data_IF_942988597444
#
_entry.id   IF_942988597444
#
_cell.length_a   1.000
_cell.length_b   1.000
_cell.length_c   1.000
_cell.angle_alpha   90.00
_cell.angle_beta   90.00
_cell.angle_gamma   90.00
#
_symmetry.space_group_name_H-M   'P 1'
#
loop_
_entity.id
_entity.type
_entity.pdbx_description
1 polymer ?
#
# COMPACT_ATOMS: atom_id res chain seq x y z
N UNK A 1 -23.89 75.23 35.96
CA UNK A 1 -25.18 73.82 36.08
C UNK A 1 -25.46 73.17 34.63
N UNK A 2 -25.61 72.35 33.77
CA UNK A 2 -25.28 70.75 34.41
C UNK A 2 -24.99 69.91 33.61
N UNK A 3 -23.94 69.09 33.64
CA UNK A 3 -22.89 68.55 32.53
C UNK A 3 -23.94 67.05 32.34
N UNK A 4 -24.02 66.62 31.16
CA UNK A 4 -24.73 65.43 31.12
C UNK A 4 -23.53 64.40 30.04
N UNK A 5 -23.48 62.65 31.27
CA UNK A 5 -22.41 62.18 30.60
C UNK A 5 -23.22 61.20 29.94
N UNK A 6 -22.22 61.37 28.38
CA UNK A 6 -23.14 59.92 27.41
C UNK A 6 -22.09 58.92 27.81
N UNK A 7 -22.39 57.82 28.50
CA UNK A 7 -21.60 56.36 28.96
C UNK A 7 -21.43 56.13 27.66
N UNK A 8 -19.45 55.32 27.47
CA UNK A 8 -18.85 54.55 26.86
C UNK A 8 -19.35 53.26 27.17
N UNK A 9 -20.34 52.60 26.30
CA UNK A 9 -20.41 51.33 26.16
C UNK A 9 -19.12 50.35 25.82
N UNK A 10 -18.76 49.85 26.75
CA UNK A 10 -17.45 48.33 26.55
C UNK A 10 -17.14 48.38 24.99
N UNK A 11 -16.62 48.34 24.72
CA UNK A 11 -15.58 47.41 23.39
C UNK A 11 -15.88 45.53 24.35
N UNK A 12 -16.88 45.30 23.65
CA UNK A 12 -17.23 43.64 23.64
C UNK A 12 -16.39 43.01 22.69
N UNK A 13 -15.31 42.44 23.44
CA UNK A 13 -14.09 41.45 22.64
C UNK A 13 -14.99 40.12 21.98
N UNK A 14 -15.33 40.41 20.55
CA UNK A 14 -16.08 39.37 19.71
C UNK A 14 -14.68 38.35 19.70
N UNK A 15 -15.09 37.34 19.80
CA UNK A 15 -14.04 36.06 18.85
C UNK A 15 -13.68 36.31 17.72
N UNK A 16 -12.57 36.21 17.36
CA UNK A 16 -12.35 36.17 15.66
C UNK A 16 -12.49 34.96 15.34
N UNK A 17 -13.12 34.48 13.65
CA UNK A 17 -13.54 33.51 13.28
C UNK A 17 -12.46 32.57 12.88
N UNK A 18 -12.50 31.46 13.37
CA UNK A 18 -11.16 30.61 13.12
C UNK A 18 -11.11 30.10 11.51
N UNK A 19 -10.14 30.73 10.73
CA UNK A 19 -10.28 30.75 9.39
C UNK A 19 -9.81 29.37 9.19
N UNK A 20 -10.51 27.93 8.90
CA UNK A 20 -9.82 26.90 8.71
C UNK A 20 -8.85 26.92 7.61
N UNK A 21 -7.62 27.17 7.36
CA UNK A 21 -6.75 26.57 6.15
C UNK A 21 -7.00 25.64 5.84
N UNK A 22 -7.64 25.64 3.90
CA UNK A 22 -7.82 24.64 2.96
C UNK A 22 -6.61 24.21 2.70
N UNK A 23 -5.44 23.11 2.63
CA UNK A 23 -4.62 23.02 2.26
C UNK A 23 -4.72 22.71 1.15
N UNK A 24 -4.28 23.45 0.22
CA UNK A 24 -4.54 23.32 -1.34
C UNK A 24 -2.87 22.47 -1.57
N UNK A 25 -3.29 21.17 -1.90
CA UNK A 25 -2.25 20.54 -2.25
C UNK A 25 -2.47 19.95 -3.51
N UNK A 26 -2.00 20.63 -4.30
CA UNK A 26 -1.73 20.75 -6.02
C UNK A 26 -0.47 20.68 -6.49
N UNK A 27 -0.28 19.69 -6.49
CA UNK A 27 1.27 18.95 -6.87
C UNK A 27 0.66 17.64 -8.66
N UNK A 28 0.61 18.73 -9.46
CA UNK A 28 0.75 18.19 -10.60
C UNK A 28 2.11 17.25 -10.95
N UNK A 29 2.32 16.03 -10.84
CA UNK A 29 3.27 15.72 -11.63
C UNK A 29 2.26 14.77 -12.80
N UNK A 30 2.75 16.12 -14.23
CA UNK A 30 2.41 15.32 -15.18
C UNK A 30 3.35 14.31 -15.97
N UNK A 31 3.28 13.21 -16.20
CA UNK A 31 4.48 12.55 -17.34
C UNK A 31 3.44 10.55 -16.72
N UNK A 32 3.03 10.44 -18.08
CA UNK A 32 2.11 8.72 -18.28
C UNK A 32 1.36 8.78 -19.38
N UNK A 33 2.20 8.45 -20.26
CA UNK A 33 1.87 8.59 -21.60
C UNK A 33 1.25 6.52 -21.59
N UNK A 34 -0.03 6.64 -21.31
CA UNK A 34 -0.17 5.06 -22.40
C UNK A 34 -1.69 5.18 -22.87
N UNK A 35 -1.64 4.86 -24.25
CA UNK A 35 -2.94 4.91 -24.92
C UNK A 35 -3.75 3.94 -25.29
N UNK A 36 -4.81 4.30 -25.64
CA UNK A 36 -6.03 3.52 -26.22
C UNK A 36 -6.98 2.98 -25.02
N UNK A 37 -8.14 3.18 -25.14
CA UNK A 37 -9.34 3.93 -26.55
C UNK A 37 -10.46 3.50 -26.36
N UNK A 38 -11.50 4.31 -27.00
CA UNK A 38 -12.81 3.72 -27.00
C UNK A 38 -13.99 4.60 -26.19
N UNK A 39 -14.85 5.40 -26.38
CA UNK A 39 -16.37 5.23 -25.97
C UNK A 39 -16.58 6.59 -25.29
N UNK A 40 -17.18 7.41 -25.54
CA UNK A 40 -17.28 8.61 -24.93
C UNK A 40 -19.11 8.40 -23.97
N UNK A 41 -18.94 9.33 -23.31
CA UNK A 41 -20.03 9.19 -21.77
C UNK A 41 -19.95 10.07 -20.66
N UNK A 42 -20.25 10.84 -20.62
CA UNK A 42 -20.47 11.78 -19.36
C UNK A 42 -20.70 11.39 -18.17
N UNK A 43 -20.58 11.14 -17.70
CA UNK A 43 -20.59 10.80 -16.13
C UNK A 43 -19.77 9.73 -15.61
N UNK A 44 -18.98 9.97 -14.88
CA UNK A 44 -18.19 8.76 -13.84
C UNK A 44 -19.78 8.25 -13.14
N UNK A 45 -20.48 7.40 -13.73
CA UNK A 45 -21.74 6.87 -13.03
C UNK A 45 -21.38 5.99 -11.06
N UNK A 46 -22.18 6.27 -10.08
CA UNK A 46 -22.11 5.79 -9.36
C UNK A 46 -20.80 4.67 -9.12
N UNK A 47 -21.66 3.38 -9.90
CA UNK A 47 -21.36 2.09 -10.29
C UNK A 47 -19.59 1.87 -10.56
N UNK A 48 -19.08 3.04 -11.38
CA UNK A 48 -17.92 2.89 -11.48
C UNK A 48 -17.17 3.93 -10.87
N UNK A 49 -17.39 4.68 -9.69
CA UNK A 49 -16.61 5.18 -8.71
C UNK A 49 -16.85 3.80 -7.36
N UNK A 50 -17.86 2.95 -7.14
CA UNK A 50 -17.61 2.19 -6.21
C UNK A 50 -16.92 0.96 -6.74
N UNK A 51 -17.20 0.97 -8.12
CA UNK A 51 -15.95 -0.33 -8.43
C UNK A 51 -14.36 0.00 -8.68
N UNK A 52 -14.55 1.42 -8.61
CA UNK A 52 -12.47 1.96 -8.25
C UNK A 52 -12.62 1.95 -6.65
N UNK A 53 -13.38 2.41 -6.11
CA UNK A 53 -13.18 2.23 -4.67
C UNK A 53 -12.97 0.43 -4.11
N UNK A 54 -13.49 -0.40 -4.36
CA UNK A 54 -13.70 -1.87 -4.04
C UNK A 54 -12.40 -2.55 -4.68
N UNK A 55 -11.86 -2.21 -5.65
CA UNK A 55 -10.44 -2.55 -6.35
C UNK A 55 -9.31 -2.31 -5.40
N UNK A 56 -9.11 -0.73 -5.31
CA UNK A 56 -8.27 -0.06 -4.54
C UNK A 56 -8.26 -1.04 -2.95
N UNK A 57 -9.63 -0.96 -2.39
CA UNK A 57 -9.04 -1.86 -1.05
C UNK A 57 -9.02 -3.04 -1.49
N UNK A 58 -9.35 -4.09 -2.32
CA UNK A 58 -8.64 -5.48 -2.57
C UNK A 58 -7.21 -5.11 -2.48
N UNK A 59 -6.71 -4.35 -3.71
CA UNK A 59 -5.06 -3.66 -3.22
C UNK A 59 -4.75 -3.62 -2.24
N UNK A 60 -5.32 -2.82 -1.34
CA UNK A 60 -4.40 -2.36 -0.06
C UNK A 60 -4.90 -4.23 0.77
N UNK A 61 -5.70 -4.60 0.90
CA UNK A 61 -5.82 -5.89 1.83
C UNK A 61 -4.34 -6.80 1.47
N UNK A 62 -4.06 -7.02 -0.21
CA UNK A 62 -3.51 -7.90 -0.80
C UNK A 62 -2.34 -6.92 -0.01
N UNK A 63 -1.64 -6.29 -0.06
CA UNK A 63 -0.58 -5.41 0.25
C UNK A 63 -0.50 -5.68 2.15
N UNK A 64 -1.43 -5.16 2.64
CA UNK A 64 -0.99 -5.54 4.15
C UNK A 64 -1.18 -7.21 4.41
N UNK A 65 -2.05 -8.15 3.91
CA UNK A 65 -1.57 -9.48 3.69
C UNK A 65 -0.28 -10.09 3.73
N UNK A 66 0.54 -9.26 2.73
CA UNK A 66 2.19 -9.81 2.25
C UNK A 66 2.68 -9.00 3.42
N UNK A 67 2.50 -7.93 4.29
CA UNK A 67 3.18 -7.25 5.31
C UNK A 67 2.71 -8.26 6.65
N UNK A 68 1.68 -8.66 7.01
CA UNK A 68 1.52 -9.82 7.58
C UNK A 68 2.55 -11.07 7.59
N UNK A 69 2.02 -11.94 6.38
CA UNK A 69 3.18 -12.82 6.00
C UNK A 69 4.74 -12.63 6.11
N UNK A 70 5.10 -11.01 6.01
CA UNK A 70 6.11 -10.46 6.10
C UNK A 70 7.09 -11.34 7.78
N UNK A 71 5.86 -10.38 8.33
CA UNK A 71 6.03 -10.34 9.67
C UNK A 71 6.06 -11.71 10.48
N UNK A 72 5.47 -12.47 9.60
CA UNK A 72 5.84 -14.07 10.35
C UNK A 72 6.99 -14.62 10.50
N UNK A 73 7.53 -14.15 9.22
CA UNK A 73 8.73 -14.81 9.15
C UNK A 73 10.22 -14.28 9.18
N UNK A 74 9.83 -13.05 9.47
CA UNK A 74 11.22 -12.29 10.56
C UNK A 74 10.49 -11.91 12.29
N UNK A 75 12.01 -12.58 12.69
CA UNK A 75 11.66 -12.81 14.01
C UNK A 75 11.83 -11.93 15.15
N UNK A 76 12.09 -10.88 14.72
CA UNK A 76 12.44 -9.22 15.23
C UNK A 76 10.31 -8.50 15.11
N UNK A 77 9.99 -8.94 14.12
CA UNK A 77 8.63 -8.34 13.76
C UNK A 77 7.70 -8.93 14.45
N UNK A 78 7.71 -10.55 14.83
CA UNK A 78 6.49 -11.58 14.30
C UNK A 78 6.04 -10.66 16.05
N UNK A 79 6.58 -9.99 16.98
CA UNK A 79 5.59 -10.01 18.37
C UNK A 79 5.71 -8.46 18.30
N UNK A 80 6.31 -7.36 17.68
CA UNK A 80 6.15 -5.82 17.50
C UNK A 80 5.50 -5.25 16.77
N UNK A 81 4.75 -4.11 17.12
CA UNK A 81 3.85 -3.53 16.37
C UNK A 81 4.88 -2.49 15.63
N UNK A 82 5.94 -2.95 14.67
CA UNK A 82 6.48 -2.62 13.72
C UNK A 82 5.66 -1.28 12.46
N UNK A 83 6.64 -0.47 12.46
CA UNK A 83 5.98 0.11 11.22
C UNK A 83 6.56 -0.30 9.74
N UNK A 84 5.15 -0.26 8.83
CA UNK A 84 5.87 -0.70 7.56
C UNK A 84 7.13 -0.34 7.16
N UNK A 85 7.91 0.97 7.35
CA UNK A 85 9.35 1.59 7.15
C UNK A 85 10.31 0.47 8.04
N UNK A 86 9.97 0.28 9.36
CA UNK A 86 10.66 -0.41 10.03
C UNK A 86 11.20 -2.13 9.87
N UNK A 87 9.53 -2.89 9.36
CA UNK A 87 9.36 -4.33 8.79
C UNK A 87 10.27 -4.37 8.16
N UNK A 88 10.23 -3.21 6.38
CA UNK A 88 11.56 -3.76 5.44
C UNK A 88 12.84 -3.59 5.77
N UNK A 89 13.25 -2.23 6.83
CA UNK A 89 14.56 -2.58 7.32
C UNK A 89 15.23 -3.72 7.73
N UNK A 90 14.19 -4.14 9.09
CA UNK A 90 14.48 -5.59 9.75
C UNK A 90 14.74 -7.02 8.41
N UNK A 91 13.33 -6.59 7.49
CA UNK A 91 13.58 -8.10 6.77
C UNK A 91 14.88 -8.00 5.97
N UNK A 92 15.71 -6.84 5.71
CA UNK A 92 16.59 -6.40 4.81
C UNK A 92 17.97 -6.85 5.85
N UNK A 93 17.99 -6.60 7.39
CA UNK A 93 18.58 -6.89 7.91
C UNK A 93 19.08 -8.65 8.17
N UNK A 94 17.71 -9.64 7.91
CA UNK A 94 17.36 -10.48 8.44
C UNK A 94 18.03 -11.21 6.75
N UNK A 95 17.42 -10.87 5.77
CA UNK A 95 18.16 -11.42 4.50
C UNK A 95 19.40 -11.63 4.82
N UNK A 96 20.25 -10.38 5.06
CA UNK A 96 21.77 -10.12 5.14
C UNK A 96 22.50 -11.39 6.14
N UNK A 97 21.92 -11.58 6.51
CA UNK A 97 22.20 -12.57 8.25
C UNK A 97 21.84 -13.43 7.73
N UNK A 98 21.39 -14.12 7.26
CA UNK A 98 21.16 -15.65 6.67
C UNK A 98 22.01 -15.62 5.80
N UNK A 99 22.81 -14.80 4.89
CA UNK A 99 23.25 -15.11 3.83
C UNK A 99 24.54 -15.23 4.17
N UNK A 100 24.81 -14.54 5.71
CA UNK A 100 26.36 -14.63 5.94
C UNK A 100 26.10 -16.43 6.67
N UNK A 101 25.30 -16.62 7.27
CA UNK A 101 25.03 -17.54 8.29
C UNK A 101 25.29 -19.19 6.85
N UNK A 102 24.76 -19.05 5.95
CA UNK A 102 24.86 -19.54 4.77
C UNK A 102 26.27 -20.26 3.85
N UNK A 103 26.63 -18.91 4.00
CA UNK A 103 28.22 -18.90 3.89
C UNK A 103 28.86 -19.46 4.73
N UNK A 104 28.93 -18.84 6.07
CA UNK A 104 29.58 -19.94 7.13
C UNK A 104 29.63 -21.33 7.02
N UNK A 105 28.18 -21.63 6.92
CA UNK A 105 28.40 -23.07 6.89
C UNK A 105 28.77 -23.76 5.21
N UNK A 106 28.89 -23.21 4.25
CA UNK A 106 28.89 -23.57 3.58
C UNK A 106 30.67 -23.59 3.25
N UNK A 107 31.71 -22.63 4.04
CA UNK A 107 32.71 -23.06 4.48
C UNK A 107 33.06 -23.91 5.30
N UNK A 108 31.94 -24.23 6.78
CA UNK A 108 32.31 -25.39 7.35
C UNK A 108 32.22 -26.63 7.22
N UNK A 109 30.81 -27.27 5.93
CA UNK A 109 30.96 -28.22 5.56
C UNK A 109 30.80 -28.01 3.97
N UNK A 110 32.22 -28.44 3.42
CA UNK A 110 32.58 -28.13 2.24
C UNK A 110 31.69 -29.73 1.05
N UNK A 111 31.32 -30.95 2.06
CA UNK A 111 31.37 -31.88 1.76
C UNK A 111 29.66 -32.06 0.85
N UNK A 112 28.84 -31.39 0.73
CA UNK A 112 27.43 -31.80 0.41
C UNK A 112 26.48 -30.84 -0.91
N UNK A 113 27.39 -30.12 -1.15
CA UNK A 113 27.17 -29.83 -3.29
C UNK A 113 27.49 -30.01 -3.92
N UNK A 114 26.75 -31.13 -4.33
CA UNK A 114 26.78 -31.45 -6.07
C UNK A 114 25.59 -32.82 -6.07
N UNK A 115 23.95 -32.04 -5.56
CA UNK A 115 22.91 -32.88 -6.46
C UNK A 115 21.58 -31.84 -6.55
N UNK A 116 21.78 -30.78 -6.35
CA UNK A 116 20.54 -29.68 -6.65
C UNK A 116 20.56 -28.76 -8.30
N UNK A 117 21.24 -28.92 -8.95
CA UNK A 117 21.66 -28.43 -10.22
C UNK A 117 20.70 -29.23 -11.82
N UNK A 118 20.24 -30.29 -11.00
CA UNK A 118 19.69 -31.17 -11.67
C UNK A 118 17.81 -31.19 -12.24
N UNK A 119 17.61 -30.06 -11.17
CA UNK A 119 15.76 -29.79 -11.14
C UNK A 119 15.69 -28.90 -11.21
N UNK A 120 15.89 -27.57 -11.90
CA UNK A 120 15.12 -26.48 -12.36
C UNK A 120 14.45 -26.60 -13.68
N UNK A 121 14.66 -27.87 -14.48
CA UNK A 121 14.18 -27.93 -16.03
C UNK A 121 13.09 -28.24 -16.60
N UNK A 122 12.46 -28.64 -14.96
CA UNK A 122 10.94 -29.68 -14.70
C UNK A 122 9.54 -29.28 -14.92
N UNK A 123 8.97 -27.85 -14.78
CA UNK A 123 8.20 -27.14 -14.48
C UNK A 123 7.62 -26.31 -15.42
N UNK A 124 7.85 -26.59 -16.94
CA UNK A 124 6.66 -25.80 -17.72
C UNK A 124 5.35 -26.19 -17.65
N UNK A 125 4.83 -26.28 -16.97
CA UNK A 125 2.92 -26.09 -16.58
C UNK A 125 2.49 -25.82 -17.69
N UNK A 126 2.02 -26.21 -18.58
CA UNK A 126 1.17 -25.23 -19.66
C UNK A 126 0.08 -24.68 -18.98
N UNK A 127 -0.08 -23.12 -19.49
CA UNK A 127 -1.08 -22.46 -19.75
C UNK A 127 -2.35 -23.03 -20.48
N UNK A 128 -3.18 -24.13 -20.06
CA UNK A 128 -4.30 -24.89 -21.24
C UNK A 128 -5.29 -23.74 -21.04
N UNK A 129 -5.09 -22.13 -21.22
CA UNK A 129 -6.44 -21.80 -21.85
C UNK A 129 -7.99 -23.04 -21.85
N UNK A 130 -8.76 -23.00 -20.61
CA UNK A 130 -9.87 -23.79 -20.80
C UNK A 130 -10.73 -22.99 -20.66
N UNK A 131 -11.27 -21.95 -21.60
CA UNK A 131 -12.75 -21.72 -21.77
C UNK A 131 -14.08 -22.52 -21.44
N UNK A 132 -14.45 -22.82 -20.40
CA UNK A 132 -16.11 -24.08 -20.43
C UNK A 132 -17.22 -23.11 -20.10
N UNK A 133 -17.89 -22.55 -20.74
CA UNK A 133 -18.98 -22.24 -20.48
C UNK A 133 -20.07 -23.03 -20.55
N UNK A 134 -20.79 -23.21 -19.90
CA UNK A 134 -22.13 -24.06 -19.55
C UNK A 134 -23.19 -23.55 -19.12
N UNK A 135 -23.92 -22.90 -20.04
CA UNK A 135 -25.35 -22.32 -20.05
C UNK A 135 -26.50 -23.36 -19.43
N UNK A 136 -26.82 -23.19 -18.28
CA UNK A 136 -27.90 -24.22 -17.71
C UNK A 136 -28.94 -23.51 -17.16
N UNK A 137 -29.84 -23.20 -18.38
CA UNK A 137 -31.69 -22.60 -18.21
C UNK A 137 -31.82 -24.03 -17.96
N UNK A 138 -32.68 -23.53 -16.71
CA UNK A 138 -34.00 -23.84 -16.62
C UNK A 138 -34.94 -23.34 -14.95
#
# INVERSE_FOLDING_TARGET
MAHSPRKQLGRQDRPRPIVTRKATGSSTTSGGSGGGGGGGGSGGGPNRRLAHILSEQKRREKINGGFDELKSVVPECAQNADSKATILRKAVDYILLLEEEIRKYAAAYPEFEHSEENNRHGRKHSSSFGHSGYESEH
#
